data_IF_307011400551
#
_entry.id   IF_307011400551
#
_cell.length_a   1.000
_cell.length_b   1.000
_cell.length_c   1.000
_cell.angle_alpha   90.00
_cell.angle_beta   90.00
_cell.angle_gamma   90.00
#
_symmetry.space_group_name_H-M   'P 1'
#
loop_
_entity.id
_entity.type
_entity.pdbx_description
1 polymer ?
#
# COMPACT_ATOMS: atom_id res chain seq x y z
N UNK A 1 15.86 -24.01 -32.95
CA UNK A 1 14.43 -23.55 -32.43
C UNK A 1 14.88 -22.35 -31.28
N UNK A 2 14.31 -20.98 -31.93
CA UNK A 2 14.89 -19.79 -30.86
C UNK A 2 13.44 -20.00 -30.30
N UNK A 3 13.53 -19.85 -28.76
CA UNK A 3 12.83 -19.92 -28.02
C UNK A 3 12.66 -18.47 -27.76
N UNK A 4 11.87 -17.51 -28.46
CA UNK A 4 11.99 -16.13 -27.94
C UNK A 4 11.15 -16.25 -26.78
N UNK A 5 11.67 -15.85 -25.69
CA UNK A 5 11.09 -15.37 -24.09
C UNK A 5 10.60 -13.84 -24.79
N UNK A 6 9.81 -14.06 -24.96
CA UNK A 6 9.28 -12.34 -25.05
C UNK A 6 8.86 -11.89 -23.47
N UNK A 7 9.70 -11.05 -22.69
CA UNK A 7 9.60 -10.35 -21.30
C UNK A 7 8.65 -10.08 -21.35
N UNK A 8 8.12 -9.89 -20.28
CA UNK A 8 6.97 -9.91 -19.67
C UNK A 8 6.63 -8.21 -19.90
N UNK A 9 7.78 -7.46 -20.57
CA UNK A 9 8.17 -5.94 -20.31
C UNK A 9 7.50 -5.31 -21.54
N UNK A 10 6.41 -6.05 -22.01
CA UNK A 10 5.80 -5.08 -22.85
C UNK A 10 4.12 -4.99 -22.31
N UNK A 11 3.89 -5.36 -21.33
CA UNK A 11 2.39 -5.54 -20.30
C UNK A 11 2.29 -3.91 -20.25
N UNK A 12 1.17 -3.46 -20.81
CA UNK A 12 0.60 -2.08 -20.33
C UNK A 12 -0.26 -2.79 -18.67
N UNK A 13 -0.12 -1.91 -18.17
CA UNK A 13 -0.60 -1.74 -16.42
C UNK A 13 -1.32 -0.63 -16.19
N UNK A 14 -1.25 0.44 -17.35
CA UNK A 14 -2.22 1.65 -17.00
C UNK A 14 -1.81 2.29 -18.00
N UNK A 15 -3.58 3.22 -18.73
CA UNK A 15 -3.61 3.71 -19.25
C UNK A 15 -4.44 5.15 -19.15
N UNK A 16 -4.01 6.11 -19.84
CA UNK A 16 -5.38 7.28 -19.76
C UNK A 16 -5.20 7.68 -21.58
N UNK A 17 -6.99 7.96 -21.64
CA UNK A 17 -7.48 8.45 -23.11
C UNK A 17 -7.93 9.93 -22.80
N UNK A 18 -7.46 10.65 -23.37
CA UNK A 18 -8.16 11.88 -23.56
C UNK A 18 -8.38 12.80 -22.41
N UNK A 19 -7.27 12.60 -21.27
CA UNK A 19 -7.68 12.90 -20.38
C UNK A 19 -7.21 14.11 -19.75
N UNK A 20 -8.44 15.02 -19.22
CA UNK A 20 -8.61 16.81 -19.20
C UNK A 20 -8.82 16.84 -17.86
N UNK A 21 -8.64 18.07 -17.12
CA UNK A 21 -8.78 18.79 -15.89
C UNK A 21 -8.59 20.28 -16.07
N UNK A 22 -9.52 20.71 -15.89
CA UNK A 22 -10.06 22.01 -15.12
C UNK A 22 -10.49 21.94 -13.90
N UNK A 23 -10.07 23.10 -13.20
CA UNK A 23 -10.62 23.36 -11.79
C UNK A 23 -11.49 24.86 -11.45
N UNK A 24 -12.84 24.21 -10.82
CA UNK A 24 -13.94 25.30 -11.49
C UNK A 24 -13.64 26.05 -10.80
N UNK A 25 -13.10 26.62 -9.34
CA UNK A 25 -12.79 27.31 -8.77
C UNK A 25 -12.19 28.51 -9.45
N UNK A 26 -11.00 28.23 -9.95
CA UNK A 26 -10.44 29.18 -11.13
C UNK A 26 -10.48 29.19 -12.56
N UNK A 27 -11.48 28.48 -12.82
CA UNK A 27 -11.75 28.11 -14.74
C UNK A 27 -10.65 28.18 -15.31
N UNK A 28 -9.14 27.08 -14.49
CA UNK A 28 -8.04 26.83 -15.51
C UNK A 28 -7.45 25.43 -15.53
N UNK A 29 -7.75 25.44 -16.99
CA UNK A 29 -7.63 23.71 -17.54
C UNK A 29 -5.77 23.26 -17.21
N UNK A 30 -5.46 22.14 -16.26
CA UNK A 30 -4.32 21.89 -15.48
C UNK A 30 -3.67 21.00 -16.56
N UNK A 31 -4.62 20.15 -16.95
CA UNK A 31 -3.95 18.92 -18.15
C UNK A 31 -5.47 18.84 -19.39
N UNK A 32 -4.88 19.14 -20.02
CA UNK A 32 -5.07 18.91 -21.76
C UNK A 32 -5.34 17.99 -22.41
N UNK A 33 -6.21 17.04 -22.67
CA UNK A 33 -6.26 15.88 -23.90
C UNK A 33 -4.64 15.03 -23.45
N UNK A 34 -4.71 14.25 -22.02
CA UNK A 34 -3.21 13.66 -21.99
C UNK A 34 -3.63 12.12 -22.59
N UNK A 35 -2.70 11.59 -22.96
CA UNK A 35 -2.72 10.04 -23.54
C UNK A 35 -1.42 9.98 -23.14
N UNK A 36 -1.61 8.55 -21.95
CA UNK A 36 -0.37 7.89 -21.29
C UNK A 36 -0.82 6.57 -21.50
N UNK A 37 0.60 5.95 -21.54
CA UNK A 37 0.42 4.33 -21.11
C UNK A 37 1.53 3.35 -20.79
N UNK A 38 1.72 3.34 -19.49
CA UNK A 38 2.66 2.82 -18.57
C UNK A 38 2.78 0.85 -18.74
N UNK A 39 4.20 1.21 -19.07
CA UNK A 39 4.56 -0.47 -19.00
C UNK A 39 4.86 -1.09 -18.07
N UNK A 40 4.58 -2.58 -17.91
CA UNK A 40 5.15 -3.06 -16.16
C UNK A 40 6.72 -2.88 -15.78
N UNK A 41 7.09 -2.60 -15.00
CA UNK A 41 8.61 -2.24 -14.50
C UNK A 41 8.89 -0.49 -15.06
N UNK A 42 8.16 -0.21 -15.78
CA UNK A 42 8.78 1.37 -16.36
C UNK A 42 8.96 2.72 -14.70
N UNK A 43 9.80 2.76 -14.82
CA UNK A 43 10.55 4.09 -13.85
C UNK A 43 10.15 5.72 -14.77
N UNK A 44 9.17 5.99 -14.25
CA UNK A 44 9.13 7.15 -14.96
C UNK A 44 9.09 8.61 -14.55
N UNK A 45 9.17 9.94 -15.04
CA UNK A 45 9.72 11.32 -14.22
C UNK A 45 8.74 11.94 -15.26
N UNK A 46 7.89 12.99 -14.02
CA UNK A 46 7.01 13.85 -14.45
C UNK A 46 7.58 15.51 -14.17
N UNK A 47 8.48 16.06 -15.11
CA UNK A 47 8.81 17.10 -15.05
C UNK A 47 8.12 18.77 -15.44
N UNK A 48 8.32 19.05 -14.83
CA UNK A 48 7.46 20.59 -15.63
C UNK A 48 7.50 21.48 -14.26
N UNK A 49 7.23 23.06 -14.56
CA UNK A 49 6.82 24.00 -13.66
C UNK A 49 6.65 24.16 -12.38
N UNK A 50 6.00 24.82 -11.48
CA UNK A 50 4.81 24.78 -10.42
C UNK A 50 3.95 25.38 -11.01
N UNK A 51 2.78 24.74 -10.64
CA UNK A 51 1.46 24.83 -11.14
C UNK A 51 0.96 23.92 -12.90
N UNK A 52 2.16 23.19 -13.45
CA UNK A 52 2.16 22.63 -14.64
C UNK A 52 0.76 21.27 -14.51
N UNK A 53 0.27 20.94 -13.25
CA UNK A 53 -0.59 20.14 -13.43
C UNK A 53 0.54 18.60 -13.07
N UNK A 54 1.74 18.84 -12.23
CA UNK A 54 2.13 17.47 -12.27
C UNK A 54 1.26 16.39 -11.36
N UNK A 55 0.94 17.38 -9.73
CA UNK A 55 0.38 16.71 -8.32
C UNK A 55 -1.19 16.45 -9.31
N UNK A 56 -1.74 17.40 -10.08
CA UNK A 56 -3.11 16.85 -10.38
C UNK A 56 -3.58 14.95 -11.36
N UNK A 57 -2.07 14.98 -12.26
CA UNK A 57 -1.99 13.75 -12.93
C UNK A 57 -1.80 13.13 -11.91
N UNK A 58 -0.92 13.07 -10.74
CA UNK A 58 -0.20 12.19 -9.82
C UNK A 58 -1.85 11.87 -9.19
N UNK A 59 -2.71 12.30 -8.70
CA UNK A 59 -3.42 11.93 -7.68
C UNK A 59 -4.91 11.42 -8.77
N UNK A 60 -4.68 11.93 -10.24
CA UNK A 60 -5.67 11.06 -11.30
C UNK A 60 -5.55 9.40 -11.34
N UNK A 61 -3.70 9.65 -11.48
CA UNK A 61 -3.12 7.92 -11.71
C UNK A 61 -3.17 7.03 -10.29
N UNK A 62 -3.24 7.80 -8.70
CA UNK A 62 -3.59 7.30 -7.88
C UNK A 62 -5.56 7.06 -7.70
N UNK A 63 -6.25 7.43 -8.29
CA UNK A 63 -7.64 7.39 -8.27
C UNK A 63 -8.11 8.00 -7.26
N UNK A 64 -7.18 9.37 -6.64
CA UNK A 64 -8.02 9.82 -5.69
C UNK A 64 -8.76 11.06 -6.26
N UNK A 65 -7.98 11.87 -7.15
CA UNK A 65 -9.11 12.82 -8.00
C UNK A 65 -9.70 11.98 -9.17
N UNK A 66 -10.61 12.13 -8.93
CA UNK A 66 -11.71 11.54 -9.90
C UNK A 66 -12.70 12.16 -10.73
N UNK A 67 -12.46 13.94 -10.57
CA UNK A 67 -13.03 15.02 -11.48
C UNK A 67 -11.83 15.33 -12.77
N UNK A 68 -12.03 14.70 -13.64
CA UNK A 68 -11.53 14.68 -14.72
C UNK A 68 -12.29 14.43 -16.08
N UNK A 69 -12.26 15.29 -17.28
CA UNK A 69 -13.30 14.23 -18.32
C UNK A 69 -11.77 12.94 -18.49
N UNK A 70 -12.39 12.02 -19.70
CA UNK A 70 -11.31 11.06 -20.36
C UNK A 70 -11.73 9.90 -19.59
N UNK A 71 -10.73 9.09 -19.98
CA UNK A 71 -10.90 7.46 -19.37
C UNK A 71 -9.13 6.92 -19.01
N UNK A 72 -9.16 6.81 -17.43
CA UNK A 72 -8.25 6.22 -16.91
C UNK A 72 -8.78 5.00 -16.58
N UNK A 73 -7.85 4.26 -17.20
CA UNK A 73 -7.64 2.26 -16.95
C UNK A 73 -6.24 1.81 -16.17
N UNK A 74 -6.68 0.46 -15.40
CA UNK A 74 -6.04 -0.18 -14.65
C UNK A 74 -5.96 -1.44 -15.24
N UNK A 75 -5.07 -2.14 -15.44
CA UNK A 75 -4.69 -3.79 -15.63
C UNK A 75 -5.26 -4.71 -14.56
N UNK A 76 -6.08 -5.41 -14.87
CA UNK A 76 -7.05 -6.33 -13.22
C UNK A 76 -5.52 -6.76 -12.67
N UNK A 77 -5.73 -7.26 -11.08
CA UNK A 77 -4.58 -7.12 -10.46
C UNK A 77 -3.57 -6.32 -10.04
N UNK A 78 -3.70 -5.54 -10.30
CA UNK A 78 -2.58 -3.95 -9.94
C UNK A 78 -3.34 -3.16 -9.33
N UNK A 79 -2.18 -2.79 -8.03
CA UNK A 79 -2.75 -1.63 -6.71
C UNK A 79 -1.64 -0.89 -7.03
N UNK A 80 -2.38 0.32 -6.46
CA UNK A 80 -1.75 1.74 -6.67
C UNK A 80 -1.20 2.63 -5.25
N UNK A 81 -0.03 3.02 -4.80
CA UNK A 81 0.39 3.34 -3.84
C UNK A 81 0.47 4.56 -4.27
N UNK A 82 -0.05 5.73 -3.50
CA UNK A 82 0.45 7.09 -3.36
C UNK A 82 1.01 7.69 -2.46
N UNK A 83 2.24 8.15 -2.20
CA UNK A 83 2.93 8.79 -1.53
C UNK A 83 2.76 10.71 -1.84
N UNK A 84 2.09 11.49 -0.76
CA UNK A 84 1.78 12.21 -1.01
C UNK A 84 3.43 13.45 -0.06
N UNK A 85 3.70 14.03 -0.69
CA UNK A 85 4.70 15.16 -0.95
C UNK A 85 4.65 15.65 0.76
N UNK A 86 3.73 15.85 1.80
CA UNK A 86 3.31 16.09 2.58
C UNK A 86 2.33 15.05 3.68
N UNK A 87 2.92 14.03 3.96
CA UNK A 87 1.70 13.00 4.80
C UNK A 87 1.17 13.59 5.75
N UNK A 88 -0.22 13.13 5.77
CA UNK A 88 -0.37 13.61 7.57
C UNK A 88 -0.70 12.59 7.86
N UNK A 89 0.46 12.51 9.11
CA UNK A 89 0.69 11.58 10.02
C UNK A 89 0.04 11.69 11.33
N UNK A 90 -0.50 10.65 11.98
CA UNK A 90 -0.56 11.15 13.53
C UNK A 90 -0.09 11.28 14.36
N UNK A 91 0.08 12.39 15.06
CA UNK A 91 1.30 12.99 15.94
C UNK A 91 0.87 12.41 17.40
N UNK A 92 0.34 11.90 17.49
CA UNK A 92 -0.41 11.12 18.95
C UNK A 92 0.85 9.65 18.97
N UNK A 93 1.28 9.22 17.68
CA UNK A 93 1.35 8.21 17.54
C UNK A 93 3.19 8.05 17.90
N UNK A 94 3.76 7.14 17.65
CA UNK A 94 5.78 6.88 17.17
C UNK A 94 5.85 6.12 16.15
N UNK A 95 6.99 6.70 15.41
CA UNK A 95 7.45 6.00 13.88
C UNK A 95 6.97 4.33 13.59
N UNK A 96 7.10 3.35 14.79
CA UNK A 96 6.98 2.33 14.95
C UNK A 96 5.20 1.77 14.07
N UNK A 97 4.79 2.88 15.22
CA UNK A 97 3.15 2.72 15.05
C UNK A 97 2.62 3.00 13.38
N UNK A 98 2.77 4.21 13.15
CA UNK A 98 2.69 4.71 11.76
C UNK A 98 3.23 3.71 10.91
N UNK A 99 4.28 3.11 10.74
CA UNK A 99 4.78 2.01 10.12
C UNK A 99 4.41 0.75 9.96
N UNK A 100 3.35 0.54 11.25
CA UNK A 100 2.68 -1.10 11.59
C UNK A 100 1.37 -0.40 10.62
N UNK A 101 0.77 0.67 10.16
CA UNK A 101 -0.60 0.83 10.13
C UNK A 101 0.09 0.52 8.33
N UNK A 102 1.33 0.60 7.54
CA UNK A 102 1.43 0.47 6.20
C UNK A 102 1.01 -1.18 6.17
N UNK A 103 1.13 -2.13 7.20
CA UNK A 103 1.12 -3.69 7.07
C UNK A 103 -0.18 -4.03 8.30
N UNK A 104 -1.00 -3.12 8.28
CA UNK A 104 -1.87 -3.58 9.72
C UNK A 104 -3.16 -4.53 8.86
N UNK A 105 -3.25 -5.16 7.50
CA UNK A 105 -3.55 -6.53 7.59
C UNK A 105 -2.95 -7.31 7.83
N UNK A 106 -1.35 -8.04 7.70
CA UNK A 106 -0.63 -8.96 8.57
C UNK A 106 -0.31 -8.55 9.90
N UNK A 107 -0.15 -7.49 10.37
CA UNK A 107 -0.52 -6.95 12.11
C UNK A 107 -1.91 -7.72 12.47
N UNK A 108 -3.22 -7.81 12.14
CA UNK A 108 -4.72 -8.57 12.19
C UNK A 108 -4.52 -9.91 12.47
N UNK A 109 -3.97 -10.52 10.80
CA UNK A 109 -3.69 -11.73 10.65
C UNK A 109 -2.84 -12.43 12.08
N UNK A 110 -1.72 -11.63 12.30
CA UNK A 110 -0.75 -12.32 13.46
C UNK A 110 -1.44 -12.50 15.15
N UNK A 111 -2.20 -10.73 15.00
CA UNK A 111 -3.17 -10.89 16.11
C UNK A 111 -3.95 -12.03 16.30
N UNK A 112 -4.78 -12.15 15.33
CA UNK A 112 -5.85 -13.64 15.59
C UNK A 112 -5.21 -14.84 15.47
N UNK A 113 -4.06 -15.14 15.11
CA UNK A 113 -3.23 -16.16 15.24
C UNK A 113 -3.18 -16.19 16.86
N UNK A 114 -2.59 -15.43 17.48
CA UNK A 114 -2.37 -14.82 18.89
C UNK A 114 -3.62 -15.31 19.63
N UNK A 115 -4.62 -15.04 19.39
CA UNK A 115 -6.03 -15.04 20.02
C UNK A 115 -6.84 -16.07 19.88
N UNK A 116 -6.62 -16.78 18.93
CA UNK A 116 -6.88 -18.47 18.61
C UNK A 116 -5.92 -19.35 19.56
N UNK A 117 -4.48 -18.77 20.38
CA UNK A 117 -3.59 -19.71 20.78
C UNK A 117 -4.20 -19.70 22.20
N UNK A 118 -4.58 -18.25 22.56
CA UNK A 118 -5.27 -17.45 23.85
C UNK A 118 -6.54 -18.63 24.05
N UNK A 119 -7.39 -18.88 22.77
CA UNK A 119 -8.52 -19.54 23.33
C UNK A 119 -8.45 -21.09 23.59
N UNK A 120 -7.09 -21.78 23.00
CA UNK A 120 -6.88 -22.62 23.52
C UNK A 120 -6.92 -23.16 24.87
N UNK A 121 -6.77 -21.92 25.45
CA UNK A 121 -6.31 -22.22 27.32
C UNK A 121 -7.76 -22.10 27.99
N UNK A 122 -8.96 -21.62 27.49
CA UNK A 122 -10.09 -21.49 27.87
C UNK A 122 -11.07 -22.86 28.14
N UNK A 123 -11.33 -23.45 29.90
CA UNK A 123 -12.33 -24.38 29.97
C UNK A 123 -13.15 -24.46 29.53
N UNK A 124 -14.15 -23.62 28.81
CA UNK A 124 -14.78 -23.77 27.95
C UNK A 124 -14.76 -24.49 26.90
N UNK A 125 -13.59 -24.15 26.09
CA UNK A 125 -13.03 -24.40 24.60
C UNK A 125 -12.76 -26.26 24.61
N UNK A 126 -11.20 -26.18 25.84
CA UNK A 126 -10.56 -27.60 25.77
C UNK A 126 -11.53 -28.89 26.36
N UNK A 127 -12.61 -28.19 26.97
CA UNK A 127 -13.48 -29.27 27.55
C UNK A 127 -14.60 -29.86 26.25
N UNK A 128 -14.91 -28.78 25.34
CA UNK A 128 -15.91 -28.99 24.55
C UNK A 128 -14.85 -30.01 22.63
N UNK A 129 -14.90 -31.17 22.68
CA UNK A 129 -14.43 -31.15 21.33
C UNK A 129 -14.59 -31.12 20.00
N UNK A 130 -16.18 -30.23 20.07
CA UNK A 130 -16.59 -29.69 18.36
C UNK A 130 -16.09 -28.61 18.57
N UNK A 131 -15.50 -27.58 19.75
CA UNK A 131 -15.37 -26.10 19.83
C UNK A 131 -13.51 -26.47 19.37
N UNK A 132 -13.35 -27.18 20.48
CA UNK A 132 -11.46 -27.38 20.01
C UNK A 132 -11.26 -27.61 18.55
N UNK A 133 -12.46 -28.69 17.97
CA UNK A 133 -11.82 -28.72 16.33
C UNK A 133 -11.62 -27.62 15.75
N UNK A 134 -12.88 -26.94 15.66
CA UNK A 134 -13.41 -25.50 14.87
C UNK A 134 -12.17 -24.48 15.30
N UNK A 135 -11.55 -24.38 16.43
CA UNK A 135 -10.28 -24.01 16.84
C UNK A 135 -8.90 -24.54 16.23
N UNK A 136 -8.82 -26.00 15.54
CA UNK A 136 -7.58 -26.18 15.14
C UNK A 136 -7.85 -25.54 13.57
N UNK A 137 -8.86 -26.05 13.22
CA UNK A 137 -9.32 -25.78 12.12
C UNK A 137 -9.10 -24.17 11.63
N UNK A 138 -9.44 -23.52 12.15
CA UNK A 138 -9.08 -22.12 12.40
C UNK A 138 -7.28 -21.91 12.38
N UNK A 139 -6.90 -21.99 13.59
CA UNK A 139 -5.44 -22.21 13.43
C UNK A 139 -4.56 -22.25 12.39
N UNK A 140 -4.68 -23.56 11.75
CA UNK A 140 -4.35 -24.08 10.56
C UNK A 140 -4.52 -23.19 9.17
N UNK A 141 -5.74 -22.77 8.80
CA UNK A 141 -5.94 -21.70 8.22
C UNK A 141 -5.08 -20.38 8.19
N UNK A 142 -5.14 -19.70 9.29
CA UNK A 142 -4.32 -18.98 10.08
C UNK A 142 -3.06 -19.37 9.53
N UNK A 143 -2.67 -19.86 9.91
CA UNK A 143 -0.77 -20.53 9.49
C UNK A 143 -0.46 -20.47 8.25
N UNK A 144 -1.41 -21.30 7.23
CA UNK A 144 -1.25 -21.50 5.79
C UNK A 144 -1.22 -19.37 5.51
N UNK A 145 -2.00 -19.24 5.92
CA UNK A 145 -1.34 -17.58 5.14
C UNK A 145 -0.14 -16.65 5.79
N UNK A 146 -0.04 -17.12 7.20
CA UNK A 146 1.38 -16.05 7.96
C UNK A 146 2.00 -16.90 7.10
N UNK A 147 2.46 -18.27 7.11
CA UNK A 147 3.74 -19.08 6.11
C UNK A 147 3.61 -18.05 4.82
N UNK A 148 2.14 -18.16 3.84
CA UNK A 148 2.41 -17.51 2.73
C UNK A 148 3.12 -15.98 2.35
N UNK A 149 2.67 -15.28 3.26
CA UNK A 149 3.05 -13.78 3.11
C UNK A 149 4.33 -13.70 4.55
N UNK A 150 5.22 -15.24 4.63
CA UNK A 150 6.51 -15.04 5.82
C UNK A 150 6.06 -13.83 6.25
N UNK A 151 5.01 -14.13 7.13
CA UNK A 151 4.62 -12.83 8.36
C UNK A 151 5.61 -13.46 9.61
N UNK A 152 5.61 -14.52 9.68
CA UNK A 152 6.27 -14.71 11.37
C UNK A 152 7.57 -13.48 11.30
N UNK A 153 8.44 -13.20 10.33
CA UNK A 153 9.49 -12.33 10.25
C UNK A 153 9.14 -10.84 10.29
N UNK A 154 7.86 -10.81 10.32
CA UNK A 154 7.32 -9.27 10.14
C UNK A 154 7.99 -7.82 10.74
N UNK A 155 8.30 -7.71 12.38
CA UNK A 155 8.75 -7.18 13.18
C UNK A 155 10.58 -7.13 12.59
N UNK A 156 10.95 -7.99 12.42
CA UNK A 156 12.09 -8.27 11.55
C UNK A 156 12.34 -7.70 9.68
N UNK A 157 11.63 -7.82 9.27
CA UNK A 157 11.42 -7.13 7.68
C UNK A 157 10.91 -5.52 8.18
N UNK A 158 10.40 -5.04 9.09
CA UNK A 158 10.14 -3.97 9.23
C UNK A 158 11.31 -3.08 9.85
N UNK A 159 11.96 -3.82 10.78
CA UNK A 159 13.38 -2.93 11.55
C UNK A 159 14.62 -2.64 10.14
N UNK A 160 14.46 -3.61 9.31
CA UNK A 160 15.20 -3.66 7.98
C UNK A 160 15.17 -2.94 7.00
N UNK A 161 13.70 -2.84 6.98
CA UNK A 161 13.10 -1.12 6.05
C UNK A 161 13.32 -0.18 7.23
N UNK A 162 13.10 -0.11 7.89
CA UNK A 162 13.04 1.21 8.60
C UNK A 162 14.96 1.96 8.56
N UNK A 163 15.74 0.70 9.17
CA UNK A 163 17.03 1.16 9.14
C UNK A 163 17.67 1.76 7.39
N UNK A 164 17.16 0.64 6.24
CA UNK A 164 17.79 0.89 5.06
C UNK A 164 17.00 2.21 4.53
N UNK A 165 15.76 2.92 4.95
CA UNK A 165 15.26 4.20 4.56
C UNK A 165 16.20 5.24 5.84
N UNK A 166 16.64 5.02 7.05
CA UNK A 166 17.47 5.83 7.94
C UNK A 166 16.17 6.48 8.73
N UNK A 167 14.58 6.02 8.71
CA UNK A 167 13.85 6.60 9.73
C UNK A 167 14.82 6.83 10.96
N UNK A 168 13.78 7.88 11.48
CA UNK A 168 14.15 8.06 13.21
C UNK A 168 13.83 6.39 13.95
N UNK A 169 14.15 6.55 15.16
CA UNK A 169 14.25 5.66 16.64
C UNK A 169 12.83 5.48 16.27
N UNK A 170 12.27 4.04 16.39
CA UNK A 170 10.93 3.68 16.21
C UNK A 170 9.58 3.88 17.17
N UNK A 171 10.56 4.87 18.73
CA UNK A 171 9.95 5.20 19.83
C UNK A 171 9.44 6.55 19.41
N UNK A 172 10.21 7.33 18.55
CA UNK A 172 10.08 8.56 18.93
C UNK A 172 8.63 9.28 18.36
N UNK A 173 7.98 10.04 18.96
CA UNK A 173 6.65 10.74 18.60
C UNK A 173 6.63 11.42 17.24
N UNK A 174 6.30 11.28 16.56
CA UNK A 174 5.54 11.43 15.16
C UNK A 174 5.73 13.52 15.37
N UNK A 175 5.39 14.07 16.37
CA UNK A 175 5.06 15.32 16.51
C UNK A 175 6.35 16.18 16.76
N UNK A 176 7.39 15.32 16.81
CA UNK A 176 9.06 15.94 17.26
C UNK A 176 9.88 16.29 15.78
N UNK A 177 9.39 15.39 14.79
CA UNK A 177 10.19 14.98 13.69
C UNK A 177 10.08 15.90 12.47
N UNK A 178 11.06 16.50 12.35
CA UNK A 178 10.98 17.26 10.80
C UNK A 178 10.29 16.83 9.62
N UNK A 179 10.09 18.07 8.51
CA UNK A 179 9.21 17.49 7.63
C UNK A 179 10.07 16.68 6.26
N UNK A 180 11.32 16.46 6.57
CA UNK A 180 12.09 15.49 6.15
C UNK A 180 12.06 13.95 6.37
N UNK A 181 11.97 13.98 7.86
CA UNK A 181 11.70 12.72 8.64
C UNK A 181 10.74 11.67 8.62
N UNK A 182 9.49 12.69 8.34
CA UNK A 182 8.03 12.48 8.34
C UNK A 182 7.73 11.71 7.10
#
# INVERSE_FOLDING_TARGET
IFHFIMADDQKIIFSMNKVSKTYSSTNKQVLKDIYLSFFYGAKIGILGLNGAGKSSLLKIIAGIDKNYQGEVVFAPGYTVGYLEQEPKLDEEKTVIEVVREGVAETVKLLDEFNHINDLFALEENYSDPDKMQKLMDKQAELQDRIDALNAWELDNQLEVAMDALRTPDPDTPIKVLSGGER
#
